data_IF_943788737297
#
_entry.id   IF_943788737297
#
_cell.length_a   1.000
_cell.length_b   1.000
_cell.length_c   1.000
_cell.angle_alpha   90.00
_cell.angle_beta   90.00
_cell.angle_gamma   90.00
#
_symmetry.space_group_name_H-M   'P 1'
#
loop_
_entity.id
_entity.type
_entity.pdbx_description
1 polymer ?
#
# COMPACT_ATOMS: atom_id res chain seq x y z
N UNK A 1 -5.70 22.64 -12.55
CA UNK A 1 -6.13 21.34 -13.67
C UNK A 1 -7.56 20.60 -13.31
N UNK A 2 -7.69 20.03 -13.83
CA UNK A 2 -9.16 19.47 -13.46
C UNK A 2 -9.02 18.59 -12.52
N UNK A 3 -10.13 18.87 -11.20
CA UNK A 3 -9.28 17.81 -10.24
C UNK A 3 -9.56 16.55 -10.40
N UNK A 4 -8.29 15.53 -9.61
CA UNK A 4 -8.52 14.11 -9.65
C UNK A 4 -8.85 13.68 -8.37
N UNK A 5 -9.49 12.64 -8.69
CA UNK A 5 -9.29 11.45 -7.64
C UNK A 5 -9.07 11.55 -6.32
N UNK A 6 -7.35 11.56 -6.64
CA UNK A 6 -6.06 11.13 -5.76
C UNK A 6 -5.71 12.48 -5.18
N UNK A 7 -6.89 13.62 -5.54
CA UNK A 7 -5.94 14.73 -4.52
C UNK A 7 -7.09 15.13 -3.84
N UNK A 8 -7.95 14.73 -3.16
CA UNK A 8 -9.01 14.32 -2.21
C UNK A 8 -8.56 14.24 -0.85
N UNK A 9 -8.67 14.93 -0.02
CA UNK A 9 -8.50 14.25 1.29
C UNK A 9 -8.66 13.18 2.32
N UNK A 10 -8.93 11.93 1.39
CA UNK A 10 -9.39 10.87 1.58
C UNK A 10 -7.93 9.67 1.44
N UNK A 11 -7.39 9.19 2.20
CA UNK A 11 -6.27 8.36 2.22
C UNK A 11 -7.09 6.77 1.61
N UNK A 12 -6.78 6.14 0.09
CA UNK A 12 -7.15 5.06 -0.02
C UNK A 12 -6.59 3.71 0.53
N UNK A 13 -7.59 3.12 1.33
CA UNK A 13 -7.10 1.74 1.72
C UNK A 13 -8.17 0.62 1.23
N UNK A 14 -8.08 -0.17 0.20
CA UNK A 14 -9.01 -1.34 -1.06
C UNK A 14 -8.48 -2.27 -0.49
N UNK A 15 -10.08 -2.89 -0.22
CA UNK A 15 -10.66 -4.19 -0.05
C UNK A 15 -10.41 -5.07 -1.28
N UNK A 16 -9.48 -5.86 -1.19
CA UNK A 16 -9.17 -6.30 -3.16
C UNK A 16 -9.25 -8.14 -2.75
N UNK A 17 -9.88 -8.99 -3.17
CA UNK A 17 -11.47 -8.41 -4.07
C UNK A 17 -12.14 -8.19 -2.94
N UNK A 18 -13.17 -7.12 -3.02
CA UNK A 18 -13.95 -6.99 -2.20
C UNK A 18 -15.56 -7.90 -2.30
N UNK A 19 -16.70 -7.42 -1.65
CA UNK A 19 -17.65 -7.79 -2.20
C UNK A 19 -18.13 -7.98 -3.56
N UNK A 20 -18.86 -8.81 -4.19
CA UNK A 20 -19.48 -8.94 -5.34
C UNK A 20 -21.01 -9.35 -5.22
N UNK A 21 -21.84 -9.06 -6.51
CA UNK A 21 -23.18 -9.35 -6.64
C UNK A 21 -23.87 -9.06 -5.42
N UNK A 22 -24.67 -9.72 -4.55
CA UNK A 22 -25.34 -9.74 -3.33
C UNK A 22 -25.17 -9.53 -2.25
N UNK A 23 -23.72 -9.63 -2.04
CA UNK A 23 -22.66 -9.05 -0.89
C UNK A 23 -22.36 -7.47 -0.68
N UNK A 24 -22.32 -6.54 -2.09
CA UNK A 24 -22.93 -5.27 -1.86
C UNK A 24 -24.02 -4.79 -1.52
N UNK A 25 -23.91 -5.11 -0.11
CA UNK A 25 -25.47 -4.90 0.65
C UNK A 25 -24.56 -4.09 2.14
N UNK A 26 -26.21 -3.44 2.89
CA UNK A 26 -25.68 -2.64 3.81
C UNK A 26 -24.62 -2.96 4.71
N UNK A 27 -24.91 -3.79 5.60
CA UNK A 27 -24.28 -4.61 6.55
C UNK A 27 -22.59 -5.06 6.37
N UNK A 28 -22.88 -5.76 5.48
CA UNK A 28 -21.41 -5.30 4.36
C UNK A 28 -20.33 -4.10 4.36
N UNK A 29 -20.99 -3.52 3.68
CA UNK A 29 -20.28 -1.77 3.18
C UNK A 29 -20.00 -0.84 4.93
N UNK A 30 -20.88 -0.86 5.73
CA UNK A 30 -20.82 -0.54 6.93
C UNK A 30 -19.82 -1.28 7.71
N UNK A 31 -19.68 -2.51 7.48
CA UNK A 31 -18.77 -3.18 8.09
C UNK A 31 -17.36 -2.63 7.44
N UNK A 32 -16.89 -2.71 6.52
CA UNK A 32 -16.18 -2.54 5.46
C UNK A 32 -15.44 -1.03 6.20
N UNK A 33 -16.59 0.04 5.97
CA UNK A 33 -16.19 1.26 6.36
C UNK A 33 -15.79 1.29 8.26
N UNK A 34 -16.48 0.39 8.75
CA UNK A 34 -15.88 0.14 10.06
C UNK A 34 -14.59 0.25 10.43
N UNK A 35 -14.28 -0.72 9.42
CA UNK A 35 -12.69 -1.67 9.66
C UNK A 35 -11.92 -0.27 9.03
N UNK A 36 -11.80 0.39 8.37
CA UNK A 36 -11.34 1.92 7.73
C UNK A 36 -11.21 1.22 6.57
N UNK A 37 -11.58 0.67 5.58
CA UNK A 37 -11.66 0.54 3.99
C UNK A 37 -12.47 1.85 3.67
N UNK A 38 -11.81 2.69 2.93
CA UNK A 38 -12.42 3.57 1.62
C UNK A 38 -12.78 3.27 0.30
N UNK A 39 -12.28 2.21 -0.41
CA UNK A 39 -12.54 2.12 -0.95
C UNK A 39 -12.63 0.44 -1.60
N UNK A 40 -13.56 0.21 -2.11
CA UNK A 40 -14.17 -1.69 -2.57
C UNK A 40 -13.80 -1.87 -4.09
N UNK A 41 -12.99 -3.16 -4.19
CA UNK A 41 -12.92 -3.37 -4.98
C UNK A 41 -13.75 -4.61 -5.33
N UNK A 42 -14.89 -4.12 -6.48
CA UNK A 42 -16.31 -4.84 -6.20
C UNK A 42 -16.82 -4.73 -7.92
N UNK A 43 -17.27 -6.10 -8.59
CA UNK A 43 -18.08 -6.22 -9.63
C UNK A 43 -19.46 -6.63 -8.97
N UNK A 44 -20.32 -5.49 -9.40
CA UNK A 44 -21.84 -5.87 -8.69
C UNK A 44 -23.05 -6.69 -9.90
N UNK A 45 -22.43 -6.60 -10.87
CA UNK A 45 -23.22 -7.54 -11.78
C UNK A 45 -23.71 -6.24 -12.80
N UNK A 46 -24.43 -6.38 -13.84
CA UNK A 46 -24.96 -5.70 -14.99
C UNK A 46 -25.85 -4.55 -14.65
N UNK A 47 -27.05 -5.11 -14.19
CA UNK A 47 -28.19 -4.83 -13.62
C UNK A 47 -28.27 -3.66 -11.99
N UNK A 48 -26.93 -4.46 -11.41
CA UNK A 48 -26.74 -3.85 -10.08
C UNK A 48 -25.88 -2.66 -10.02
N UNK A 49 -25.24 -2.04 -10.78
CA UNK A 49 -24.71 -1.34 -10.59
C UNK A 49 -24.86 -0.01 -9.90
N UNK A 50 -25.67 0.58 -10.26
CA UNK A 50 -26.41 2.01 -9.45
C UNK A 50 -26.53 1.64 -8.31
N UNK A 51 -27.43 0.66 -7.82
CA UNK A 51 -27.65 0.23 -6.77
C UNK A 51 -26.24 -0.30 -5.69
N UNK A 52 -25.27 -0.72 -6.25
CA UNK A 52 -23.75 -1.42 -5.69
C UNK A 52 -23.70 0.00 -5.14
N UNK A 53 -23.63 1.64 -6.26
CA UNK A 53 -22.90 2.60 -5.93
C UNK A 53 -23.37 3.59 -4.92
N UNK A 54 -24.73 3.24 -4.74
CA UNK A 54 -25.69 3.92 -4.08
C UNK A 54 -25.64 3.40 -2.26
N UNK A 55 -25.64 1.88 -2.34
CA UNK A 55 -24.85 1.39 -1.16
C UNK A 55 -23.66 1.51 -0.81
N UNK A 56 -22.77 1.46 -1.71
CA UNK A 56 -21.14 1.93 -1.42
C UNK A 56 -21.26 3.39 -0.54
N UNK A 57 -21.61 4.38 -1.07
CA UNK A 57 -22.06 5.59 -1.18
C UNK A 57 -22.72 6.59 0.51
N UNK A 58 -24.05 5.31 1.01
CA UNK A 58 -24.53 5.29 2.10
C UNK A 58 -23.68 4.81 2.85
N UNK A 59 -22.28 4.10 3.47
CA UNK A 59 -21.94 3.48 4.33
C UNK A 59 -20.37 4.40 4.03
N UNK A 60 -19.98 5.67 3.06
CA UNK A 60 -18.92 5.49 3.28
C UNK A 60 -17.38 5.37 2.50
N UNK A 61 -17.83 4.47 1.92
CA UNK A 61 -17.13 3.63 0.76
C UNK A 61 -17.57 4.02 -0.88
N UNK A 62 -16.76 4.08 -1.34
CA UNK A 62 -16.76 4.41 -2.87
C UNK A 62 -16.35 2.96 -3.69
N UNK A 63 -16.86 2.76 -5.08
CA UNK A 63 -16.31 1.24 -5.53
C UNK A 63 -15.10 1.75 -6.50
N UNK A 64 -13.81 0.97 -6.75
CA UNK A 64 -13.24 0.72 -7.83
C UNK A 64 -14.08 -0.31 -8.33
N UNK A 65 -15.01 0.18 -9.53
CA UNK A 65 -16.07 -0.59 -10.08
C UNK A 65 -15.40 -1.51 -11.16
N UNK A 66 -15.60 -2.76 -11.01
CA UNK A 66 -15.14 -3.79 -11.69
C UNK A 66 -16.52 -4.11 -13.33
N UNK A 67 -16.11 -3.91 -14.43
CA UNK A 67 -17.28 -3.94 -15.22
C UNK A 67 -16.76 -5.04 -16.55
N UNK A 68 -17.25 -5.52 -17.41
CA UNK A 68 -17.47 -6.57 -18.28
C UNK A 68 -16.96 -5.21 -19.34
N UNK A 69 -17.83 -4.35 -19.52
CA UNK A 69 -17.47 -3.38 -20.82
C UNK A 69 -16.30 -3.07 -21.17
N UNK A 70 -15.48 -2.93 -20.30
CA UNK A 70 -14.16 -2.32 -19.99
C UNK A 70 -12.83 -3.57 -19.22
N UNK A 71 -13.09 -4.21 -18.78
CA UNK A 71 -12.14 -5.42 -18.40
C UNK A 71 -11.61 -5.89 -19.69
N UNK A 72 -10.45 -5.34 -19.43
CA UNK A 72 -9.12 -6.08 -20.75
C UNK A 72 -9.18 -7.73 -20.38
N UNK A 73 -9.47 -8.56 -20.86
CA UNK A 73 -9.31 -9.83 -21.07
C UNK A 73 -7.82 -9.88 -22.34
N UNK A 74 -7.37 -11.35 -22.16
CA UNK A 74 -6.70 -11.66 -22.88
C UNK A 74 -7.17 -11.36 -24.62
N UNK A 75 -8.25 -11.57 -25.35
CA UNK A 75 -9.19 -11.76 -26.37
C UNK A 75 -9.46 -10.32 -26.38
N UNK A 76 -9.50 -9.61 -25.34
CA UNK A 76 -10.28 -8.44 -25.94
C UNK A 76 -9.55 -7.43 -26.80
N UNK A 77 -11.02 -7.12 -27.72
CA UNK A 77 -10.74 -6.08 -28.76
C UNK A 77 -11.54 -4.53 -28.83
N UNK A 78 -11.09 -3.81 -29.32
CA UNK A 78 -12.13 -2.29 -28.76
C UNK A 78 -12.38 -1.62 -30.22
N UNK A 79 -13.69 -2.63 -30.49
CA UNK A 79 -14.24 -2.36 -31.89
C UNK A 79 -15.59 -1.52 -31.65
N UNK A 80 -16.11 -1.17 -32.84
CA UNK A 80 -17.24 -0.16 -32.66
C UNK A 80 -17.96 -0.77 -31.54
N UNK A 81 -18.95 -1.99 -31.20
CA UNK A 81 -19.49 -2.26 -30.69
C UNK A 81 -19.56 -2.71 -29.36
N UNK A 82 -18.08 -2.63 -28.82
CA UNK A 82 -16.95 -2.33 -27.45
C UNK A 82 -17.27 -0.47 -26.96
N UNK A 83 -16.82 -0.20 -27.56
CA UNK A 83 -16.69 1.38 -27.47
C UNK A 83 -18.23 1.73 -27.01
N UNK A 84 -18.92 1.70 -27.75
CA UNK A 84 -20.24 1.75 -27.15
C UNK A 84 -20.69 1.32 -25.81
N UNK A 85 -20.22 0.02 -26.00
CA UNK A 85 -20.64 0.22 -24.87
C UNK A 85 -20.19 0.21 -23.59
N UNK A 86 -18.72 0.66 -23.48
CA UNK A 86 -17.64 1.49 -22.30
C UNK A 86 -18.50 3.05 -22.50
N UNK A 87 -18.85 3.48 -23.16
CA UNK A 87 -19.47 4.88 -23.59
C UNK A 87 -20.36 4.95 -22.57
N UNK A 88 -21.35 3.94 -23.09
CA UNK A 88 -23.01 4.13 -22.47
C UNK A 88 -22.59 3.79 -20.73
N UNK A 89 -21.80 2.98 -20.17
CA UNK A 89 -21.55 2.77 -18.50
C UNK A 89 -20.57 3.89 -17.93
N UNK A 90 -19.56 4.33 -18.50
CA UNK A 90 -18.73 5.32 -18.16
C UNK A 90 -20.25 6.42 -17.95
N UNK A 91 -20.72 7.41 -18.88
CA UNK A 91 -21.75 8.20 -18.93
C UNK A 91 -22.58 8.23 -17.79
N UNK A 92 -23.45 6.75 -17.73
CA UNK A 92 -24.06 6.21 -16.85
C UNK A 92 -23.79 6.67 -15.15
N UNK A 93 -22.64 5.86 -14.43
CA UNK A 93 -21.53 6.14 -13.85
C UNK A 93 -21.05 7.41 -13.44
N UNK A 94 -19.83 8.37 -14.02
CA UNK A 94 -19.35 8.89 -13.91
C UNK A 94 -19.49 10.25 -13.07
N UNK A 95 -20.71 10.11 -13.02
CA UNK A 95 -21.19 11.60 -11.81
C UNK A 95 -22.05 10.93 -10.62
N UNK A 96 -21.37 9.69 -10.04
CA UNK A 96 -22.02 9.31 -9.22
C UNK A 96 -20.80 8.62 -7.92
N UNK A 97 -21.43 9.61 -6.85
CA UNK A 97 -20.55 9.49 -5.79
C UNK A 97 -19.91 8.72 -5.04
N UNK A 98 -20.47 7.80 -5.21
CA UNK A 98 -19.91 6.09 -4.95
C UNK A 98 -18.78 5.41 -5.98
N UNK A 99 -18.91 6.06 -7.16
CA UNK A 99 -17.69 5.90 -7.51
C UNK A 99 -16.33 6.37 -7.31
N UNK A 100 -15.18 5.52 -7.62
CA UNK A 100 -14.03 5.83 -7.10
C UNK A 100 -13.08 5.22 -8.18
N UNK A 101 -12.69 4.84 -8.82
CA UNK A 101 -12.65 4.40 -10.45
C UNK A 101 -12.92 3.03 -11.37
N UNK A 102 -12.52 2.74 -12.36
CA UNK A 102 -12.44 1.65 -13.45
C UNK A 102 -11.54 0.94 -13.23
N UNK A 103 -11.73 -0.95 -12.61
CA UNK A 103 -10.79 -1.45 -12.86
C UNK A 103 -10.64 -2.01 -14.13
N UNK A 104 -9.47 -1.67 -14.88
CA UNK A 104 -9.53 -2.16 -16.11
C UNK A 104 -9.06 -4.14 -16.17
N UNK A 105 -8.01 -4.09 -15.42
CA UNK A 105 -7.16 -5.98 -15.24
C UNK A 105 -6.13 -5.74 -14.74
N UNK A 106 -6.13 -6.89 -14.09
CA UNK A 106 -5.23 -7.29 -12.92
C UNK A 106 -4.39 -8.36 -13.90
N UNK A 107 -3.08 -7.66 -13.42
CA UNK A 107 -2.13 -8.45 -13.68
C UNK A 107 -1.73 -8.74 -15.47
N UNK A 108 -1.60 -7.90 -16.03
CA UNK A 108 -1.49 -7.47 -17.52
C UNK A 108 -0.10 -8.19 -18.12
N UNK A 109 -0.34 -8.84 -19.55
CA UNK A 109 1.26 -9.18 -20.08
C UNK A 109 1.66 -8.08 -20.60
N UNK A 110 2.79 -7.77 -21.29
CA UNK A 110 3.22 -6.64 -22.01
C UNK A 110 2.89 -6.59 -23.46
N UNK A 111 1.99 -7.17 -23.95
CA UNK A 111 1.28 -6.70 -25.33
C UNK A 111 -0.27 -6.66 -24.92
N UNK A 112 -0.70 -6.68 -23.96
CA UNK A 112 -1.77 -5.69 -23.56
C UNK A 112 -1.59 -4.25 -23.80
N UNK A 113 -0.64 -4.02 -23.07
CA UNK A 113 -0.23 -2.13 -22.89
C UNK A 113 -0.83 -1.36 -23.53
N UNK A 114 -0.80 -1.87 -24.94
CA UNK A 114 -1.47 -1.15 -26.02
C UNK A 114 -3.04 -0.84 -26.00
N UNK A 115 -3.63 -2.02 -25.72
CA UNK A 115 -5.24 -2.27 -25.43
C UNK A 115 -5.56 -1.67 -24.24
N UNK A 116 -5.04 -1.82 -23.21
CA UNK A 116 -5.37 -0.94 -21.93
C UNK A 116 -5.26 0.61 -22.23
N UNK A 117 -4.20 1.16 -22.92
CA UNK A 117 -3.57 2.46 -23.05
C UNK A 117 -4.99 3.54 -23.85
N UNK A 118 -5.31 2.03 -24.64
CA UNK A 118 -6.49 2.68 -25.87
C UNK A 118 -7.83 2.62 -25.34
N UNK A 119 -8.20 1.62 -24.09
CA UNK A 119 -9.22 1.82 -23.60
C UNK A 119 -9.73 2.55 -22.00
N UNK A 120 -8.08 3.12 -21.43
CA UNK A 120 -7.80 4.21 -20.62
C UNK A 120 -8.10 5.04 -21.23
N UNK A 121 -7.40 5.79 -22.56
CA UNK A 121 -7.76 6.64 -23.19
C UNK A 121 -9.53 7.12 -23.38
N UNK A 122 -10.12 5.90 -23.88
CA UNK A 122 -11.39 6.67 -24.23
C UNK A 122 -12.31 6.69 -22.84
N UNK A 123 -12.03 6.12 -21.90
CA UNK A 123 -12.66 6.28 -20.51
C UNK A 123 -12.20 7.62 -20.02
N UNK A 124 -10.75 7.93 -19.99
CA UNK A 124 -10.66 9.16 -19.60
C UNK A 124 -10.67 10.67 -20.28
N UNK A 125 -11.37 10.42 -21.53
CA UNK A 125 -12.17 11.46 -22.42
C UNK A 125 -13.64 11.51 -22.12
N UNK A 126 -14.53 10.46 -21.63
CA UNK A 126 -15.89 10.87 -21.11
C UNK A 126 -15.36 11.01 -19.47
N UNK A 127 -14.55 10.58 -18.60
CA UNK A 127 -14.24 10.98 -17.57
C UNK A 127 -12.83 10.74 -17.06
N UNK A 128 -12.75 12.42 -16.39
CA UNK A 128 -11.57 13.13 -16.59
C UNK A 128 -10.97 12.61 -14.68
N UNK A 129 -11.91 12.55 -14.30
CA UNK A 129 -11.80 12.99 -12.81
C UNK A 129 -11.32 11.12 -11.96
N UNK A 130 -12.37 10.32 -12.27
CA UNK A 130 -12.14 9.12 -11.38
C UNK A 130 -11.15 8.08 -12.16
N UNK A 131 -10.60 7.14 -11.45
CA UNK A 131 -9.23 6.54 -11.21
C UNK A 131 -9.32 5.78 -12.25
N UNK A 132 -8.35 5.49 -12.89
CA UNK A 132 -8.38 4.34 -14.24
C UNK A 132 -6.97 3.26 -13.33
N UNK A 133 -7.75 2.40 -13.02
CA UNK A 133 -7.02 1.26 -12.15
C UNK A 133 -6.26 0.14 -13.31
N UNK A 134 -5.51 0.07 -12.85
CA UNK A 134 -4.55 -1.36 -13.71
C UNK A 134 -3.65 -2.19 -13.02
N UNK A 135 -3.74 -3.00 -12.58
CA UNK A 135 -2.58 -3.77 -11.42
C UNK A 135 -1.78 -4.70 -11.72
N UNK A 136 -0.51 -4.87 -11.46
CA UNK A 136 0.72 -5.47 -12.06
C UNK A 136 0.90 -6.45 -11.27
N UNK A 137 1.85 -7.45 -11.78
CA UNK A 137 2.49 -8.54 -11.63
C UNK A 137 3.87 -7.67 -10.48
N UNK A 138 4.08 -8.24 -9.44
CA UNK A 138 5.50 -8.13 -9.05
C UNK A 138 6.65 -7.53 -9.86
N UNK A 139 7.33 -6.89 -9.92
CA UNK A 139 8.14 -6.07 -10.80
C UNK A 139 9.89 -7.12 -11.22
N UNK A 140 9.72 -8.42 -10.62
CA UNK A 140 10.71 -9.48 -10.90
C UNK A 140 10.94 -9.97 -12.14
N UNK A 141 10.06 -9.97 -13.13
CA UNK A 141 10.41 -10.37 -14.83
C UNK A 141 9.86 -9.32 -15.64
N UNK A 142 10.01 -9.10 -16.56
CA UNK A 142 9.30 -8.26 -17.67
C UNK A 142 7.99 -9.12 -18.42
N UNK A 143 7.66 -9.89 -18.22
CA UNK A 143 6.32 -10.50 -18.29
C UNK A 143 5.66 -10.47 -19.85
N UNK A 144 6.61 -10.52 -20.71
CA UNK A 144 6.50 -10.20 -22.18
C UNK A 144 8.23 -9.43 -22.40
N UNK A 145 7.67 -8.26 -21.95
CA UNK A 145 9.18 -7.49 -21.97
C UNK A 145 10.30 -8.07 -21.66
N UNK A 146 11.67 -7.24 -22.50
CA UNK A 146 12.89 -7.79 -22.90
C UNK A 146 13.58 -7.60 -21.05
N UNK A 147 12.86 -6.57 -20.62
CA UNK A 147 13.23 -5.95 -19.07
C UNK A 147 11.95 -5.69 -18.26
N UNK A 148 12.48 -5.62 -16.88
CA UNK A 148 11.02 -5.55 -15.78
C UNK A 148 11.31 -4.12 -16.02
N UNK A 149 12.05 -3.04 -16.47
CA UNK A 149 12.53 -1.39 -16.61
C UNK A 149 11.34 -0.77 -17.94
N UNK A 150 12.10 -2.14 -19.12
CA UNK A 150 11.25 -1.46 -20.33
C UNK A 150 10.09 -2.01 -20.13
N UNK A 151 9.26 -3.05 -19.25
CA UNK A 151 7.87 -2.71 -19.12
C UNK A 151 7.49 -2.40 -18.47
N UNK A 152 7.78 -1.29 -17.44
CA UNK A 152 7.05 -0.40 -16.69
C UNK A 152 6.99 1.01 -17.30
N UNK A 153 8.49 1.33 -17.84
CA UNK A 153 8.60 2.48 -18.96
C UNK A 153 7.52 2.90 -19.74
N UNK A 154 7.38 1.45 -20.48
CA UNK A 154 5.94 1.28 -21.65
C UNK A 154 4.91 1.40 -21.32
N UNK A 155 4.87 0.65 -19.88
CA UNK A 155 3.17 0.75 -19.43
C UNK A 155 3.06 2.40 -19.14
N UNK A 156 4.11 3.14 -18.49
CA UNK A 156 3.59 5.13 -17.61
C UNK A 156 3.37 5.59 -19.09
N UNK A 157 4.46 5.03 -19.94
CA UNK A 157 4.15 6.03 -21.67
C UNK A 157 3.13 5.83 -22.64
N UNK A 158 2.80 4.44 -22.71
CA UNK A 158 1.24 4.18 -23.12
C UNK A 158 -0.01 4.42 -22.77
N UNK A 159 0.24 3.78 -20.96
CA UNK A 159 -1.29 4.02 -20.50
C UNK A 159 -1.47 5.14 -19.89
N UNK A 160 -0.23 6.07 -19.65
CA UNK A 160 -0.58 6.99 -18.94
C UNK A 160 -1.12 7.19 -17.60
N UNK A 161 -0.74 6.29 -16.51
CA UNK A 161 -1.41 6.14 -14.94
C UNK A 161 -1.19 7.37 -13.91
N UNK A 162 -2.32 7.41 -13.30
CA UNK A 162 -2.51 8.74 -12.05
C UNK A 162 -2.12 7.97 -11.06
N UNK A 163 -1.66 6.25 -10.88
CA UNK A 163 -1.24 5.38 -10.19
C UNK A 163 -0.14 4.24 -10.17
N UNK A 164 0.52 3.94 -9.73
CA UNK A 164 1.16 2.93 -10.07
C UNK A 164 0.91 1.72 -9.01
N UNK A 165 0.68 0.45 -9.20
CA UNK A 165 0.24 -0.54 -8.43
C UNK A 165 0.71 -1.96 -9.02
N UNK A 166 1.52 -2.82 -8.03
CA UNK A 166 1.31 -4.00 -8.16
C UNK A 166 1.38 -5.02 -6.66
N UNK A 167 0.41 -6.28 -7.20
CA UNK A 167 0.50 -6.69 -5.65
C UNK A 167 1.88 -7.91 -5.48
N UNK A 168 2.38 -8.08 -4.42
CA UNK A 168 3.92 -9.15 -3.74
C UNK A 168 3.63 -9.26 -2.69
N UNK A 169 3.22 -10.29 -2.59
CA UNK A 169 2.97 -11.13 -1.06
C UNK A 169 4.33 -11.99 -0.31
N UNK A 170 4.71 -10.89 0.35
CA UNK A 170 6.60 -11.75 0.76
C UNK A 170 6.55 -12.46 1.38
N UNK A 171 5.54 -12.50 2.49
CA UNK A 171 5.62 -13.56 3.97
C UNK A 171 4.60 -14.68 3.48
N UNK A 172 5.77 -15.86 3.45
CA UNK A 172 5.58 -17.08 3.52
C UNK A 172 6.09 -18.18 4.32
N UNK A 173 5.81 -19.56 4.27
CA UNK A 173 5.59 -20.79 5.30
C UNK A 173 7.22 -21.63 4.62
N UNK A 174 7.85 -21.58 5.10
CA UNK A 174 9.26 -22.27 5.14
C UNK A 174 9.11 -24.20 5.28
N UNK A 175 9.32 -24.92 3.92
CA UNK A 175 9.77 -26.17 4.53
C UNK A 175 10.71 -26.18 5.67
N UNK A 176 10.69 -27.44 6.36
CA UNK A 176 11.86 -27.80 7.08
C UNK A 176 13.39 -27.50 6.33
N UNK A 177 13.43 -28.43 5.50
CA UNK A 177 14.56 -28.22 4.43
C UNK A 177 15.29 -26.58 3.75
N UNK A 178 13.99 -26.22 3.61
CA UNK A 178 14.36 -24.42 3.50
C UNK A 178 14.66 -23.68 4.67
N UNK A 179 14.12 -23.60 5.48
CA UNK A 179 14.29 -23.25 6.86
C UNK A 179 15.74 -23.70 7.46
N UNK A 180 16.26 -25.11 7.41
CA UNK A 180 17.85 -25.49 7.45
C UNK A 180 18.96 -24.90 6.75
N UNK A 181 18.22 -24.85 5.48
CA UNK A 181 19.25 -24.48 4.06
C UNK A 181 19.97 -23.15 4.45
N UNK A 182 18.73 -22.28 4.51
CA UNK A 182 18.75 -20.59 4.74
C UNK A 182 18.60 -20.16 5.75
N UNK A 183 18.94 -20.73 7.14
CA UNK A 183 18.58 -20.31 8.36
C UNK A 183 19.17 -18.74 8.90
N UNK A 184 20.81 -18.79 8.08
CA UNK A 184 21.15 -17.43 8.43
C UNK A 184 20.89 -16.42 7.25
N UNK A 185 20.00 -16.40 6.56
CA UNK A 185 19.81 -15.53 5.57
C UNK A 185 18.74 -14.65 6.45
N UNK A 186 19.15 -13.05 6.55
CA UNK A 186 18.10 -12.18 6.99
C UNK A 186 17.19 -11.85 6.58
N UNK A 187 16.44 -12.57 5.80
CA UNK A 187 14.97 -12.59 5.37
C UNK A 187 14.01 -14.01 5.75
N UNK A 188 15.04 -14.80 6.29
CA UNK A 188 14.42 -16.16 6.91
C UNK A 188 14.14 -16.03 8.96
N UNK A 189 13.27 -16.46 9.31
CA UNK A 189 13.15 -16.51 10.75
C UNK A 189 12.45 -17.83 11.17
N UNK A 190 13.66 -18.72 11.44
CA UNK A 190 13.82 -20.57 11.67
C UNK A 190 12.41 -20.70 13.07
N UNK A 191 12.54 -19.81 14.01
CA UNK A 191 11.71 -20.73 14.99
C UNK A 191 10.03 -20.05 14.53
N UNK A 192 9.62 -19.34 13.42
CA UNK A 192 8.23 -19.53 13.19
C UNK A 192 8.07 -19.85 11.66
N UNK A 193 8.85 -20.54 11.42
CA UNK A 193 8.83 -21.45 9.82
C UNK A 193 8.63 -20.38 8.71
N UNK A 194 8.96 -18.79 8.71
CA UNK A 194 8.77 -17.58 8.04
C UNK A 194 10.16 -17.20 7.08
N UNK A 195 9.47 -17.53 5.93
CA UNK A 195 10.84 -16.71 5.33
C UNK A 195 9.84 -15.63 3.98
N UNK A 196 10.88 -14.38 4.10
CA UNK A 196 10.24 -13.16 3.36
C UNK A 196 10.96 -13.38 1.75
N UNK A 197 9.84 -13.14 1.34
CA UNK A 197 10.67 -12.96 -0.32
C UNK A 197 11.72 -11.97 -0.46
N UNK A 198 12.98 -12.74 -1.40
CA UNK A 198 14.49 -11.73 -1.08
C UNK A 198 13.62 -10.49 -2.10
N UNK A 199 12.80 -11.12 -3.25
CA UNK A 199 12.98 -9.62 -4.10
C UNK A 199 11.82 -8.29 -3.69
N UNK A 200 11.11 -8.89 -2.41
CA UNK A 200 10.29 -7.94 -1.57
C UNK A 200 10.32 -6.38 -1.70
N UNK A 201 12.03 -5.88 -1.03
CA UNK A 201 12.72 -4.64 -0.98
C UNK A 201 13.21 -4.42 -2.83
N UNK A 202 13.35 -5.08 -3.37
CA UNK A 202 14.01 -5.02 -4.90
C UNK A 202 12.49 -4.12 -5.70
N UNK A 203 11.25 -4.99 -5.43
CA UNK A 203 10.24 -4.34 -6.23
C UNK A 203 9.82 -3.33 -5.58
N UNK A 204 9.62 -3.11 -4.04
CA UNK A 204 9.55 -2.15 -3.54
C UNK A 204 10.54 -0.61 -4.16
N UNK A 205 11.52 -0.88 -3.66
CA UNK A 205 12.97 0.02 -4.43
C UNK A 205 12.59 1.00 -5.65
N UNK A 206 12.09 -0.20 -6.80
CA UNK A 206 12.00 0.33 -7.92
C UNK A 206 10.85 1.07 -8.21
N UNK A 207 9.56 0.41 -7.19
CA UNK A 207 8.01 1.08 -7.91
C UNK A 207 8.56 3.06 -7.00
N UNK A 208 9.44 2.98 -6.48
CA UNK A 208 9.25 4.07 -5.29
C UNK A 208 10.17 4.83 -6.57
N UNK A 209 11.59 4.39 -7.06
CA UNK A 209 12.14 4.96 -7.85
C UNK A 209 11.51 5.76 -9.21
N UNK A 210 10.64 4.64 -9.67
CA UNK A 210 9.52 5.10 -10.88
C UNK A 210 8.62 6.37 -10.39
N UNK A 211 8.33 5.96 -9.32
CA UNK A 211 6.82 7.03 -8.59
C UNK A 211 7.44 8.18 -8.35
N UNK A 212 8.70 8.33 -7.65
CA UNK A 212 9.59 9.60 -7.27
C UNK A 212 9.81 10.37 -8.64
N UNK A 213 10.76 9.65 -9.35
CA UNK A 213 11.01 10.15 -11.13
C UNK A 213 10.16 10.67 -12.09
N UNK A 214 8.80 10.43 -11.85
CA UNK A 214 7.86 10.33 -12.96
C UNK A 214 6.48 11.33 -11.69
N UNK A 215 6.62 11.57 -11.20
CA UNK A 215 6.14 11.88 -9.87
C UNK A 215 4.24 10.90 -10.50
N UNK A 216 4.57 10.20 -10.15
CA UNK A 216 3.25 9.01 -10.01
C UNK A 216 2.93 8.52 -8.80
N UNK A 217 2.13 8.78 -8.07
CA UNK A 217 2.10 7.92 -6.75
C UNK A 217 2.20 6.37 -6.91
N UNK A 218 2.09 5.94 -6.03
CA UNK A 218 2.43 4.30 -6.10
C UNK A 218 1.32 3.95 -5.25
N UNK A 219 1.20 2.53 -5.10
CA UNK A 219 0.32 1.50 -4.17
C UNK A 219 0.62 0.53 -3.81
N UNK A 220 0.30 -0.74 -3.09
CA UNK A 220 0.89 -1.73 -2.71
C UNK A 220 0.27 -2.60 -1.96
N UNK A 221 -0.13 -3.59 -1.76
CA UNK A 221 -0.31 -5.23 -1.21
C UNK A 221 0.58 -5.64 0.02
N UNK A 222 -1.20 -6.15 0.91
CA UNK A 222 -0.49 -6.81 2.21
C UNK A 222 -1.47 -7.74 1.98
N UNK A 223 -1.16 -9.17 1.94
CA UNK A 223 -1.77 -10.42 2.05
C UNK A 223 -2.21 -10.80 3.25
N UNK A 224 -3.53 -10.71 3.10
CA UNK A 224 -4.69 -11.16 4.25
C UNK A 224 -5.35 -12.08 4.32
N UNK A 225 -5.15 -13.21 3.27
CA UNK A 225 -5.59 -14.25 3.98
C UNK A 225 -5.05 -15.70 3.39
N UNK A 226 -5.08 -16.73 3.97
CA UNK A 226 -4.43 -18.20 3.69
C UNK A 226 -4.64 -18.76 2.51
N UNK A 227 -3.65 -18.71 2.02
CA UNK A 227 -4.01 -19.54 0.71
C UNK A 227 -2.31 -20.33 0.20
N UNK A 228 -2.04 -21.29 -0.65
CA UNK A 228 -0.88 -21.94 -0.78
C UNK A 228 0.22 -22.24 -0.08
N UNK A 229 1.25 -21.15 -0.20
CA UNK A 229 2.71 -20.96 1.02
C UNK A 229 2.56 -19.81 1.66
N UNK A 230 1.37 -19.01 1.30
CA UNK A 230 1.03 -17.90 2.45
C UNK A 230 0.23 -18.09 3.50
N UNK A 231 0.74 -18.00 5.05
CA UNK A 231 0.21 -18.59 6.17
C UNK A 231 -1.30 -17.71 6.30
N UNK A 232 -1.96 -18.43 7.43
CA UNK A 232 -3.05 -17.23 8.00
C UNK A 232 -2.38 -15.77 8.62
N UNK A 233 -2.75 -15.19 7.88
CA UNK A 233 -2.21 -13.95 8.69
C UNK A 233 -2.05 -13.53 9.93
N UNK A 234 -0.95 -12.86 10.44
CA UNK A 234 -0.99 -12.59 11.94
C UNK A 234 -0.64 -10.96 11.68
N UNK A 235 -1.19 -10.35 12.83
CA UNK A 235 -0.76 -8.69 12.99
C UNK A 235 0.60 -8.04 12.17
N UNK A 236 1.22 -8.95 13.33
CA UNK A 236 2.66 -8.66 12.99
C UNK A 236 2.93 -9.09 11.07
N UNK A 237 2.90 -10.09 10.60
CA UNK A 237 2.62 -10.10 9.06
C UNK A 237 1.89 -9.13 8.65
N UNK A 238 0.88 -8.67 8.60
CA UNK A 238 -0.03 -7.44 8.13
C UNK A 238 0.98 -6.06 8.23
N UNK A 239 1.38 -5.54 9.29
CA UNK A 239 2.12 -4.69 9.92
C UNK A 239 3.70 -4.37 8.85
N UNK A 240 4.24 -5.45 9.29
CA UNK A 240 5.27 -5.37 7.69
C UNK A 240 5.45 -5.20 6.56
N UNK A 241 4.39 -5.52 6.01
CA UNK A 241 3.94 -5.55 4.27
C UNK A 241 3.39 -3.98 4.64
N UNK A 242 2.29 -3.49 5.56
CA UNK A 242 1.84 -2.38 5.20
C UNK A 242 2.74 -1.08 5.46
N UNK A 243 3.36 -1.07 6.50
CA UNK A 243 4.35 -0.24 7.01
C UNK A 243 5.61 -0.22 6.34
N UNK A 244 5.87 -0.99 5.55
CA UNK A 244 6.81 -1.49 4.74
C UNK A 244 6.45 -0.39 3.45
N UNK A 245 5.45 -0.70 3.28
CA UNK A 245 4.72 -0.06 2.12
C UNK A 245 4.99 1.59 2.23
N UNK A 246 4.50 2.11 3.17
CA UNK A 246 3.87 2.94 3.58
C UNK A 246 6.20 3.82 3.91
N UNK A 247 6.51 2.93 4.67
CA UNK A 247 8.04 3.62 4.87
C UNK A 247 8.67 4.01 3.12
N UNK A 248 8.08 3.14 2.14
CA UNK A 248 8.68 2.91 0.70
C UNK A 248 7.80 4.60 0.08
N UNK A 249 7.05 5.20 0.57
CA UNK A 249 6.50 5.90 0.01
C UNK A 249 4.91 5.81 -0.23
N UNK A 250 4.22 4.60 -0.60
CA UNK A 250 3.24 4.46 -0.79
C UNK A 250 2.03 5.13 -0.21
N UNK A 251 1.14 5.44 -1.42
CA UNK A 251 -0.15 6.34 -1.45
C UNK A 251 -1.00 5.92 -1.57
N UNK A 252 -1.35 5.04 -0.91
CA UNK A 252 -2.78 3.90 -1.03
C UNK A 252 -2.33 2.42 -0.52
N UNK A 253 -2.82 1.88 0.06
CA UNK A 253 -2.79 0.14 0.53
C UNK A 253 -3.81 -0.97 0.09
N UNK A 254 -3.52 -2.05 -0.22
CA UNK A 254 -4.17 -2.49 -0.46
C UNK A 254 -4.95 -4.17 0.12
N UNK A 255 -5.50 -4.58 0.27
CA UNK A 255 -5.57 -5.89 1.36
C UNK A 255 -6.13 -6.93 0.61
N UNK A 256 -5.27 -7.85 -0.39
CA UNK A 256 -5.48 -9.54 -0.36
C UNK A 256 -5.35 -10.29 0.39
N UNK A 257 -7.12 -10.97 0.56
CA UNK A 257 -8.29 -10.70 0.17
C UNK A 257 -9.40 -10.27 1.38
N UNK A 258 -10.24 -9.35 1.08
CA UNK A 258 -11.41 -8.67 1.88
C UNK A 258 -12.52 -10.02 1.48
N UNK A 259 -13.44 -10.23 0.38
CA UNK A 259 -14.36 -11.04 0.91
C UNK A 259 -14.01 -12.41 0.26
N UNK A 260 -14.27 -13.54 1.06
CA UNK A 260 -14.03 -14.75 0.78
C UNK A 260 -13.73 -15.24 1.40
N UNK A 261 -14.86 -16.88 1.61
CA UNK A 261 -14.92 -18.38 3.01
C UNK A 261 -13.65 -17.81 3.81
N UNK A 262 -12.28 -17.66 3.61
CA UNK A 262 -11.51 -17.54 4.33
C UNK A 262 -10.84 -16.36 4.79
N UNK A 263 -11.30 -15.26 4.22
CA UNK A 263 -10.81 -13.73 4.28
C UNK A 263 -11.54 -13.31 5.51
N UNK A 264 -11.49 -12.11 5.25
CA UNK A 264 -11.66 -10.74 6.11
C UNK A 264 -12.59 -11.14 6.41
N UNK A 265 -13.68 -11.50 5.17
CA UNK A 265 -15.43 -10.94 5.47
C UNK A 265 -15.92 -12.19 4.98
N UNK A 266 -16.44 -13.18 4.98
CA UNK A 266 -17.20 -14.22 4.66
C UNK A 266 -18.59 -14.05 3.31
N UNK A 267 -18.85 -14.90 2.78
CA UNK A 267 -20.17 -14.40 1.80
C UNK A 267 -21.44 -14.51 2.22
N UNK A 268 -21.57 -14.94 3.90
CA UNK A 268 -22.75 -14.56 4.44
C UNK A 268 -22.74 -12.89 5.60
N UNK A 269 -21.38 -12.64 5.66
CA UNK A 269 -21.11 -11.07 6.15
C UNK A 269 -20.57 -10.97 7.53
N UNK A 270 -20.18 -12.21 7.85
CA UNK A 270 -19.68 -12.65 9.06
C UNK A 270 -18.20 -12.05 9.13
N UNK A 271 -17.29 -11.63 9.48
CA UNK A 271 -15.88 -11.00 9.84
C UNK A 271 -14.84 -12.05 10.89
N UNK A 272 -14.11 -11.81 10.42
CA UNK A 272 -12.85 -13.28 10.90
C UNK A 272 -11.76 -12.18 11.58
N UNK A 273 -11.12 -12.97 12.51
CA UNK A 273 -9.94 -12.60 13.12
C UNK A 273 -9.29 -11.69 12.21
N UNK A 274 -8.81 -11.60 10.69
CA UNK A 274 -8.03 -11.01 10.01
C UNK A 274 -8.79 -9.79 9.83
N UNK A 275 -10.06 -9.20 9.95
CA UNK A 275 -11.18 -8.38 9.87
C UNK A 275 -10.61 -7.48 11.10
N UNK A 276 -10.56 -7.94 12.11
CA UNK A 276 -10.12 -7.11 13.47
C UNK A 276 -8.92 -6.69 13.28
N UNK A 277 -7.98 -7.14 13.29
CA UNK A 277 -6.34 -7.40 12.67
C UNK A 277 -6.30 -6.16 11.78
N UNK A 278 -7.18 -6.26 10.56
CA UNK A 278 -7.20 -4.96 9.84
C UNK A 278 -7.77 -3.77 10.20
N UNK A 279 -8.99 -3.80 11.29
CA UNK A 279 -9.25 -2.32 11.36
C UNK A 279 -8.28 -1.65 12.76
N UNK A 280 -7.61 -2.55 12.99
CA UNK A 280 -6.66 -1.88 14.05
C UNK A 280 -5.85 -1.36 13.52
N UNK A 281 -5.35 -1.91 12.64
CA UNK A 281 -4.05 -1.68 11.73
C UNK A 281 -4.15 -0.16 10.77
N UNK A 282 -5.72 -0.11 10.38
CA UNK A 282 -5.93 0.59 9.18
C UNK A 282 -6.60 2.13 10.02
N UNK A 283 -7.14 1.70 11.41
CA UNK A 283 -7.25 3.00 12.47
C UNK A 283 -5.84 3.83 12.85
N UNK A 284 -4.78 3.02 12.91
CA UNK A 284 -3.49 3.36 12.99
C UNK A 284 -2.55 4.80 11.53
N UNK A 285 -2.97 3.80 10.86
CA UNK A 285 -2.88 4.44 9.34
C UNK A 285 -3.70 5.58 9.15
N UNK A 286 -5.00 5.42 9.56
CA UNK A 286 -5.59 7.17 9.07
C UNK A 286 -5.16 8.08 10.18
N UNK A 287 -4.67 7.46 11.26
CA UNK A 287 -3.79 9.10 12.07
C UNK A 287 -3.22 9.70 11.47
N UNK A 288 -2.21 8.98 10.73
CA UNK A 288 -0.89 9.26 10.18
C UNK A 288 -0.89 10.15 8.38
N UNK A 289 -2.19 9.18 8.23
CA UNK A 289 -2.38 9.61 6.36
C UNK A 289 -2.43 10.88 5.67
N UNK A 290 -2.90 11.96 6.99
CA UNK A 290 -2.98 13.26 6.74
C UNK A 290 -1.59 13.86 6.96
N UNK A 291 -1.04 13.36 7.62
CA UNK A 291 0.27 14.32 7.65
C UNK A 291 1.42 13.10 6.48
N UNK A 292 1.34 11.88 6.23
CA UNK A 292 2.03 11.40 4.76
C UNK A 292 1.89 11.86 4.15
N UNK A 293 0.45 12.01 3.75
CA UNK A 293 -0.10 13.08 2.37
C UNK A 293 0.81 14.04 1.86
N UNK A 294 1.32 15.05 3.17
CA UNK A 294 2.02 16.08 3.05
C UNK A 294 3.57 16.05 2.93
N UNK A 295 4.31 14.63 3.31
CA UNK A 295 5.51 14.21 3.27
C UNK A 295 6.00 14.12 1.98
N UNK A 296 6.96 14.02 1.20
CA UNK A 296 7.60 13.66 0.18
C UNK A 296 9.26 12.58 0.89
N UNK A 297 8.69 11.30 0.07
CA UNK A 297 9.69 10.26 0.33
C UNK A 297 11.21 10.50 -0.54
N UNK A 298 12.14 10.99 0.61
CA UNK A 298 13.48 11.27 0.09
C UNK A 298 14.45 10.47 -0.21
N UNK A 299 14.11 8.91 0.77
CA UNK A 299 14.84 7.71 0.94
C UNK A 299 14.46 6.78 1.98
N UNK A 300 14.99 5.68 1.00
CA UNK A 300 14.52 4.57 2.46
C UNK A 300 16.04 3.75 2.58
N UNK A 301 16.13 3.16 3.90
CA UNK A 301 17.63 2.98 4.47
C UNK A 301 16.85 1.74 5.28
N UNK A 302 18.47 0.95 5.51
CA UNK A 302 17.84 -0.09 6.05
C UNK A 302 18.91 -0.41 7.28
N UNK A 303 18.64 -1.07 8.42
CA UNK A 303 19.98 -0.77 9.88
C UNK A 303 20.22 -2.33 10.34
N UNK A 304 20.52 -3.08 10.11
CA UNK A 304 20.82 -4.59 10.14
C UNK A 304 21.38 -5.31 9.29
N UNK A 305 21.35 -6.52 8.99
CA UNK A 305 21.43 -7.47 8.10
C UNK A 305 21.09 -7.21 6.75
N UNK A 306 21.84 -6.80 5.44
CA UNK A 306 21.22 -6.10 4.46
C UNK A 306 20.94 -7.29 3.61
N UNK A 307 19.73 -7.66 2.62
CA UNK A 307 20.05 -8.13 1.21
C UNK A 307 19.19 -7.28 0.20
N UNK A 308 18.97 -8.19 -0.67
CA UNK A 308 18.76 -7.44 -2.12
C UNK A 308 18.07 -6.67 -1.96
N UNK A 309 17.85 -5.18 -2.95
CA UNK A 309 16.87 -4.13 -2.57
C UNK A 309 16.98 -3.44 -1.70
N UNK A 310 17.94 -3.71 -0.64
CA UNK A 310 18.34 -2.68 0.45
C UNK A 310 19.12 -2.14 0.64
N UNK A 311 19.29 -0.87 1.29
CA UNK A 311 21.03 -0.45 1.34
C UNK A 311 21.15 0.39 2.62
N UNK A 312 21.70 0.37 3.27
CA UNK A 312 22.59 0.53 4.83
C UNK A 312 22.18 2.16 4.39
N UNK A 313 22.01 2.77 6.07
CA UNK A 313 22.16 4.48 6.10
C UNK A 313 23.26 4.83 6.13
N UNK A 314 23.24 5.67 5.64
CA UNK A 314 24.17 6.75 4.56
C UNK A 314 25.12 6.99 5.77
N UNK A 315 26.78 6.52 5.49
CA UNK A 315 27.63 6.82 6.64
C UNK A 315 28.15 7.87 6.43
N UNK A 316 27.93 9.30 7.00
CA UNK A 316 28.83 10.79 7.63
C UNK A 316 28.18 11.69 6.56
N UNK A 317 28.12 13.08 7.36
CA UNK A 317 27.27 14.26 6.86
C UNK A 317 26.24 14.86 6.80
N UNK A 318 25.88 15.93 7.26
CA UNK A 318 24.65 16.62 7.38
C UNK A 318 24.18 16.70 6.22
N UNK A 319 22.97 16.92 5.71
CA UNK A 319 22.11 16.96 6.86
C UNK A 319 21.09 15.65 7.29
N UNK A 320 21.21 14.56 7.00
CA UNK A 320 21.01 13.56 6.99
C UNK A 320 21.67 11.93 8.23
N UNK A 321 21.76 13.06 9.02
CA UNK A 321 22.92 11.69 10.42
C UNK A 321 21.90 11.01 11.02
N UNK A 322 21.57 10.17 10.32
CA UNK A 322 20.86 8.93 11.32
C UNK A 322 21.63 8.05 11.40
N UNK A 323 21.65 7.69 12.39
CA UNK A 323 21.91 6.05 13.13
C UNK A 323 21.13 5.44 13.58
N UNK A 324 21.80 3.79 13.54
CA UNK A 324 20.65 2.97 14.54
C UNK A 324 21.49 2.00 15.09
N UNK A 325 20.71 1.54 16.16
CA UNK A 325 21.83 0.06 16.93
C UNK A 325 20.50 -0.24 17.72
N UNK A 326 20.84 -1.66 18.17
CA UNK A 326 19.97 -2.48 18.08
C UNK A 326 19.35 -3.63 16.75
N UNK A 327 18.11 -4.21 16.91
CA UNK A 327 17.25 -5.07 15.76
C UNK A 327 17.26 -4.68 14.77
N UNK A 328 17.31 -5.06 13.77
CA UNK A 328 16.70 -4.76 12.48
C UNK A 328 15.73 -3.95 11.78
N UNK A 329 15.69 -3.03 11.06
CA UNK A 329 14.77 -1.63 11.22
C UNK A 329 14.86 -1.64 9.38
N UNK A 330 13.29 -1.13 9.41
CA UNK A 330 13.74 -0.54 7.26
C UNK A 330 13.00 0.96 8.02
N UNK A 331 13.73 1.90 7.44
CA UNK A 331 13.90 3.32 7.87
C UNK A 331 13.30 4.06 6.41
N UNK A 332 12.09 5.05 6.68
CA UNK A 332 11.40 5.56 5.36
C UNK A 332 12.23 7.34 5.95
N UNK A 333 12.94 8.20 4.71
CA UNK A 333 13.02 9.19 5.16
C UNK A 333 12.24 10.42 4.16
N UNK A 334 11.50 11.16 5.06
CA UNK A 334 10.62 11.88 4.25
C UNK A 334 10.50 13.59 4.67
N UNK A 335 10.82 14.43 3.60
CA UNK A 335 10.85 15.88 4.19
C UNK A 335 9.23 16.44 4.00
N UNK A 336 9.38 17.17 4.88
CA UNK A 336 7.85 18.06 4.63
C UNK A 336 7.81 19.59 3.44
N UNK A 337 7.07 20.48 3.91
CA UNK A 337 6.89 21.83 2.86
C UNK A 337 8.15 22.75 2.72
N UNK A 338 8.95 22.67 4.18
CA UNK A 338 9.73 23.45 5.29
C UNK A 338 11.32 22.79 5.00
N UNK A 339 11.28 21.66 4.22
CA UNK A 339 11.97 20.47 4.14
C UNK A 339 12.65 20.03 6.00
N UNK A 340 11.57 20.03 6.73
CA UNK A 340 12.19 19.51 7.69
C UNK A 340 11.80 18.14 7.45
N UNK A 341 12.93 17.04 8.26
CA UNK A 341 13.08 15.76 8.08
C UNK A 341 11.88 15.23 8.74
N UNK A 342 11.30 13.82 8.46
CA UNK A 342 10.80 13.09 9.17
C UNK A 342 11.02 11.54 8.85
N UNK A 343 11.04 10.70 10.07
CA UNK A 343 11.75 9.21 10.07
C UNK A 343 10.70 8.91 10.03
N UNK A 344 10.32 7.32 9.49
CA UNK A 344 9.11 6.24 9.36
C UNK A 344 9.89 5.16 9.77
N UNK A 345 10.15 4.37 11.24
CA UNK A 345 10.63 3.57 11.29
C UNK A 345 9.84 2.12 12.50
N UNK A 346 10.24 1.20 10.84
CA UNK A 346 9.55 0.00 11.05
C UNK A 346 10.52 -1.19 11.72
N UNK A 347 9.71 -2.10 12.22
CA UNK A 347 10.70 -3.40 12.36
C UNK A 347 10.81 -4.12 11.21
N UNK A 348 11.82 -4.40 11.29
CA UNK A 348 11.92 -5.75 9.89
C UNK A 348 11.86 -6.91 10.22
N UNK A 349 11.16 -7.29 11.21
CA UNK A 349 10.76 -8.74 11.67
C UNK A 349 9.18 -8.91 11.40
N UNK A 350 8.48 -9.56 10.96
CA UNK A 350 7.22 -9.81 10.85
C UNK A 350 6.55 -10.85 12.05
N UNK A 351 7.88 -11.49 12.58
CA UNK A 351 7.38 -11.90 13.61
C UNK A 351 7.77 -11.60 15.32
N UNK A 352 8.79 -11.23 15.59
CA UNK A 352 9.09 -10.66 16.76
C UNK A 352 9.03 -9.68 17.06
N UNK A 353 9.32 -9.16 18.76
CA UNK A 353 9.53 -7.56 19.01
C UNK A 353 11.03 -7.19 18.39
N UNK A 354 11.02 -6.19 18.22
CA UNK A 354 12.39 -5.85 18.15
C UNK A 354 12.56 -4.07 19.21
N UNK A 355 13.94 -4.17 19.08
CA UNK A 355 14.70 -3.31 20.14
C UNK A 355 15.19 -2.34 19.06
N UNK A 356 15.57 -0.83 19.14
CA UNK A 356 16.33 -0.30 18.93
C UNK A 356 16.44 0.76 19.47
N UNK A 357 18.07 1.69 19.40
CA UNK A 357 18.48 2.81 18.95
C UNK A 357 18.47 3.58 17.96
N UNK A 358 17.77 4.72 17.83
CA UNK A 358 17.29 5.84 17.30
C UNK A 358 18.35 6.50 17.27
N UNK A 359 18.96 7.10 16.58
CA UNK A 359 20.15 8.34 17.03
C UNK A 359 20.03 9.43 15.46
N UNK A 360 19.96 10.74 16.07
CA UNK A 360 20.03 11.55 15.15
C UNK A 360 21.44 12.81 15.55
N UNK A 361 22.24 12.83 14.57
CA UNK A 361 23.15 13.85 14.83
C UNK A 361 22.64 15.36 14.55
N UNK A 362 22.29 15.94 15.18
CA UNK A 362 21.67 17.35 15.21
C UNK A 362 21.89 18.38 16.03
N UNK A 363 22.48 20.01 15.76
CA UNK A 363 23.42 20.46 16.48
C UNK A 363 22.46 20.90 17.86
N UNK A 364 21.05 21.59 17.77
CA UNK A 364 20.18 22.58 18.08
C UNK A 364 18.67 21.47 18.28
N UNK A 365 18.08 20.38 17.49
CA UNK A 365 17.13 19.78 17.25
C UNK A 365 16.81 18.97 17.93
N UNK A 366 15.61 18.05 18.47
CA UNK A 366 14.95 17.13 19.28
C UNK A 366 14.46 15.80 18.31
N UNK A 367 14.81 14.72 18.51
CA UNK A 367 13.69 13.62 18.03
C UNK A 367 12.42 13.50 18.46
N UNK A 368 11.51 13.70 17.90
CA UNK A 368 9.96 13.98 18.59
C UNK A 368 9.22 12.60 17.53
N UNK A 369 8.55 12.62 18.70
CA UNK A 369 7.17 10.87 18.11
C UNK A 369 5.72 11.46 17.64
N UNK A 370 5.83 11.06 17.03
CA UNK A 370 3.89 11.54 16.18
C UNK A 370 3.06 10.00 17.21
N UNK A 371 2.63 10.43 18.05
CA UNK A 371 1.67 9.34 18.76
C UNK A 371 0.79 8.60 17.93
N UNK A 372 0.81 7.67 17.47
CA UNK A 372 -0.17 6.93 16.74
C UNK A 372 -1.38 7.20 17.25
N UNK A 373 -1.52 7.24 18.25
CA UNK A 373 -3.13 7.56 18.76
C UNK A 373 -3.87 8.84 18.86
N UNK A 374 -3.14 10.19 18.30
CA UNK A 374 -3.49 11.29 17.60
C UNK A 374 -2.82 12.49 16.92
N UNK A 375 -1.73 11.80 16.26
CA UNK A 375 -0.74 12.91 15.74
C UNK A 375 -0.04 14.05 16.30
N UNK A 376 -0.36 13.91 17.31
CA UNK A 376 0.49 14.70 18.53
C UNK A 376 2.07 14.32 18.42
N UNK A 377 2.85 15.44 17.92
CA UNK A 377 4.21 15.51 18.05
C UNK A 377 4.47 16.10 19.67
N UNK A 378 5.11 14.39 20.48
CA UNK A 378 5.69 14.40 21.77
C UNK A 378 7.36 14.02 21.97
N UNK A 379 7.52 14.97 23.52
CA UNK A 379 9.03 13.80 23.35
C UNK A 379 8.75 12.88 24.04
N UNK A 380 9.68 11.30 23.85
CA UNK A 380 9.51 10.72 24.42
C UNK A 380 10.51 10.28 25.65
N UNK A 381 9.63 9.31 26.45
CA UNK A 381 10.80 9.02 27.56
C UNK A 381 10.91 7.89 27.51
N UNK A 382 12.16 7.72 28.44
CA UNK A 382 12.80 9.03 28.88
C UNK A 382 13.98 9.77 28.05
N UNK A 383 13.75 11.48 28.31
CA UNK A 383 13.90 12.18 27.10
C UNK A 383 15.32 12.01 26.71
N UNK A 384 15.75 11.81 25.57
CA UNK A 384 17.12 11.93 25.18
C UNK A 384 17.16 12.60 23.53
N UNK A 385 16.66 13.78 23.72
CA UNK A 385 16.52 14.35 22.20
C UNK A 385 17.32 13.88 20.79
N UNK A 386 18.36 13.69 21.07
CA UNK A 386 19.55 12.72 20.00
C UNK A 386 19.48 11.53 19.50
N UNK A 387 19.13 10.53 20.81
CA UNK A 387 19.23 9.09 20.71
C UNK A 387 18.01 8.57 21.68
N UNK A 388 16.90 7.86 21.06
CA UNK A 388 15.57 7.20 20.76
C UNK A 388 15.43 5.75 21.42
N UNK A 389 15.83 5.03 22.46
CA UNK A 389 15.36 3.82 22.03
C UNK A 389 13.75 3.50 22.09
N UNK A 390 13.62 2.68 21.34
CA UNK A 390 12.16 2.32 20.70
C UNK A 390 11.98 0.80 21.14
N UNK A 391 11.03 0.38 21.51
CA UNK A 391 10.03 -0.91 21.15
C UNK A 391 9.20 -0.98 20.29
N UNK A 392 9.43 -1.98 19.21
CA UNK A 392 8.08 -2.52 17.87
C UNK A 392 8.08 -3.23 18.80
N UNK A 393 6.91 -3.75 18.11
CA UNK A 393 6.08 -5.10 17.98
C UNK A 393 6.23 -5.35 17.18
N UNK A 394 5.99 -6.92 16.25
CA UNK A 394 6.51 -7.58 15.25
C UNK A 394 5.83 -6.39 13.87
N UNK A 395 6.55 -6.50 13.08
CA UNK A 395 6.03 -4.94 11.87
C UNK A 395 5.61 -3.75 12.52
N UNK A 396 5.75 -3.49 13.77
CA UNK A 396 5.39 -1.99 14.12
C UNK A 396 5.80 -1.11 13.27
N UNK A 397 5.17 0.27 13.24
CA UNK A 397 6.15 1.38 13.27
C UNK A 397 6.25 2.73 13.75
N UNK A 398 6.93 3.10 13.64
CA UNK A 398 6.75 4.67 14.52
C UNK A 398 7.48 5.94 13.82
N UNK A 399 6.39 7.00 13.67
CA UNK A 399 7.07 8.18 12.83
C UNK A 399 7.56 9.07 13.64
N UNK A 400 8.66 9.63 13.23
CA UNK A 400 9.25 10.49 13.85
C UNK A 400 9.40 11.84 13.04
N UNK A 401 9.46 13.22 13.93
CA UNK A 401 9.89 14.64 13.51
C UNK A 401 11.15 14.66 14.18
N UNK A 402 12.44 15.28 12.91
CA UNK A 402 13.84 15.76 13.75
C UNK A 402 13.65 17.66 13.60
N UNK A 403 14.10 17.73 14.29
CA UNK A 403 13.60 19.36 14.95
C UNK A 403 11.95 19.72 15.17
N UNK A 404 12.07 21.02 14.82
CA UNK A 404 11.19 21.77 14.75
C UNK A 404 10.25 22.11 16.52
N UNK A 405 8.85 22.53 16.95
CA UNK A 405 8.68 22.51 18.11
C UNK A 405 7.96 21.45 18.25
N UNK A 406 7.61 21.18 19.35
CA UNK A 406 6.85 20.00 20.28
C UNK A 406 6.10 19.97 21.26
N UNK A 407 4.93 19.58 21.21
CA UNK A 407 4.19 20.20 22.34
C UNK A 407 4.64 19.14 24.07
N UNK A 408 4.83 19.76 24.84
CA UNK A 408 5.68 19.25 26.26
C UNK A 408 4.24 18.87 27.11
N UNK A 409 3.74 18.20 26.42
CA UNK A 409 2.53 17.19 26.89
C UNK A 409 3.41 15.70 27.60
N UNK A 410 3.28 15.45 28.77
CA UNK A 410 3.09 13.98 29.33
C UNK A 410 2.31 13.38 28.57
N UNK A 411 2.65 11.54 28.35
CA UNK A 411 1.82 10.55 27.93
C UNK A 411 0.18 10.51 28.79
#
# INVERSE_FOLDING_TARGET
MADHILEEDIFPIVGWAGPGGEMIRDDVMAGMAAAGFTVSHSSPGPEKVQQALDIAHAHGVRLLLVHQAYHVGNDFALDESRRKEIEEIVLQVREHPGLYGYHLRDEPSFDLLPTLAAVGDLIRSLDPYHLIYINHFPPIRGWGAPTVEWFWREYIRLSRPTMLSYDHYPVTIGTDAEIEQDRDLPNVFPDHKTIVKPDFFTCLDLIRTLSNFYTIPFWAFTCAVRHGAYPTPTEGHMRFQLFSDLAYGARGLQYFTYAHDQAMVRPDGSTTETWEIAQRINREIHIWAPRLGQLRNIGVFHHGPLWDGTRPLPVGGAPLSVAAEGDPATIGFFLDAEDRLHLMVVNANPCAWARLTLKVEVDAEKLYHLDPRDDVVRELWPPNPKSQLIALAPGEARLFQVGGEGQGKNF
#
